data_IF_940385273198
#
_entry.id   IF_940385273198
#
_cell.length_a   1.000
_cell.length_b   1.000
_cell.length_c   1.000
_cell.angle_alpha   90.00
_cell.angle_beta   90.00
_cell.angle_gamma   90.00
#
_symmetry.space_group_name_H-M   'P 1'
#
loop_
_entity.id
_entity.type
_entity.pdbx_description
1 polymer ?
#
# COMPACT_ATOMS: atom_id res chain seq x y z
N UNK A 1 -24.46 0.18 42.71
CA UNK A 1 -22.89 -0.23 41.59
C UNK A 1 -23.38 -1.27 41.30
N UNK A 2 -23.47 -2.11 40.26
CA UNK A 2 -23.30 -3.48 40.14
C UNK A 2 -21.81 -3.15 39.22
N UNK A 3 -21.30 -3.63 39.61
CA UNK A 3 -19.63 -3.70 39.22
C UNK A 3 -19.60 -4.78 37.85
N UNK A 4 -19.65 -3.58 37.01
CA UNK A 4 -19.21 -4.02 35.97
C UNK A 4 -18.56 -5.07 35.41
N UNK A 5 -19.04 -6.61 35.01
CA UNK A 5 -18.04 -7.68 35.25
C UNK A 5 -17.31 -7.05 33.81
N UNK A 6 -15.67 -6.96 33.89
CA UNK A 6 -14.86 -6.95 32.57
C UNK A 6 -15.13 -7.99 31.48
N UNK A 7 -15.57 -7.64 30.42
CA UNK A 7 -16.33 -8.30 29.30
C UNK A 7 -14.99 -9.18 29.08
N UNK A 8 -14.85 -11.04 28.68
CA UNK A 8 -13.85 -11.89 28.38
C UNK A 8 -13.62 -11.05 26.89
N UNK A 9 -11.69 -11.32 27.21
CA UNK A 9 -11.11 -11.26 25.72
C UNK A 9 -11.17 -12.27 25.48
N UNK A 10 -11.08 -13.30 24.28
CA UNK A 10 -10.99 -14.07 23.72
C UNK A 10 -9.68 -14.02 22.66
N UNK A 11 -8.64 -14.70 23.72
CA UNK A 11 -7.51 -14.70 22.35
C UNK A 11 -7.04 -15.52 21.81
N UNK A 12 -6.24 -15.61 20.73
CA UNK A 12 -5.52 -16.62 19.41
C UNK A 12 -4.63 -16.39 19.29
N UNK A 13 -3.75 -17.36 18.85
CA UNK A 13 -2.51 -17.37 18.47
C UNK A 13 -2.21 -16.86 16.90
N UNK A 14 -1.24 -16.14 16.45
CA UNK A 14 -1.03 -15.87 15.47
C UNK A 14 -1.21 -17.00 14.15
N UNK A 15 -1.10 -17.79 14.39
CA UNK A 15 -1.32 -19.05 13.59
C UNK A 15 -2.40 -19.61 13.26
N UNK A 16 -3.59 -19.34 14.12
CA UNK A 16 -4.71 -19.52 14.25
C UNK A 16 -5.93 -18.34 13.28
N UNK A 17 -5.43 -19.00 12.10
CA UNK A 17 -6.44 -17.94 11.06
C UNK A 17 -7.72 -18.38 11.33
N UNK A 18 -8.46 -17.47 10.60
CA UNK A 18 -9.70 -17.97 10.44
C UNK A 18 -10.57 -17.05 9.58
N UNK A 19 -11.86 -17.93 8.86
CA UNK A 19 -12.38 -17.00 7.27
C UNK A 19 -13.59 -17.21 7.45
N UNK A 20 -14.45 -16.45 6.59
CA UNK A 20 -15.69 -16.55 6.33
C UNK A 20 -15.52 -16.18 4.69
N UNK A 21 -16.85 -16.90 4.33
CA UNK A 21 -17.19 -16.55 3.30
C UNK A 21 -19.17 -16.16 3.08
N UNK A 22 -19.10 -15.48 2.64
CA UNK A 22 -20.66 -14.31 2.23
C UNK A 22 -21.26 -14.61 1.17
N UNK A 23 -22.24 -13.99 0.67
CA UNK A 23 -23.23 -13.80 -0.74
C UNK A 23 -23.18 -12.40 -0.41
N UNK A 24 -23.60 -11.54 -2.13
CA UNK A 24 -23.24 -10.37 -2.05
C UNK A 24 -24.24 -9.00 -1.04
N UNK A 25 -25.22 -9.84 -0.53
CA UNK A 25 -25.66 -9.37 0.79
C UNK A 25 -24.88 -9.43 2.70
N UNK A 26 -23.60 -10.23 2.24
CA UNK A 26 -23.19 -10.65 3.42
C UNK A 26 -23.49 -11.67 4.32
N UNK A 27 -24.18 -12.49 3.70
CA UNK A 27 -24.97 -13.48 4.82
C UNK A 27 -24.03 -14.49 4.47
N UNK A 28 -23.49 -14.75 5.81
CA UNK A 28 -22.64 -16.29 5.91
C UNK A 28 -22.82 -17.16 5.27
N UNK A 29 -21.86 -17.78 4.23
CA UNK A 29 -21.96 -19.54 3.14
C UNK A 29 -20.98 -20.44 4.49
N UNK A 30 -19.81 -20.05 4.80
CA UNK A 30 -19.36 -20.72 5.53
C UNK A 30 -18.08 -19.98 6.27
N UNK A 31 -17.38 -20.71 7.21
CA UNK A 31 -17.06 -20.21 8.42
C UNK A 31 -15.65 -21.85 8.61
N UNK A 32 -15.06 -21.35 9.38
CA UNK A 32 -13.65 -22.45 9.70
C UNK A 32 -13.98 -22.74 11.00
N UNK A 33 -13.83 -23.93 11.92
CA UNK A 33 -13.83 -24.51 13.17
C UNK A 33 -13.08 -23.47 14.46
N UNK A 34 -12.11 -22.90 13.61
CA UNK A 34 -11.65 -21.19 14.68
C UNK A 34 -12.71 -20.15 14.73
N UNK A 35 -13.27 -19.33 13.42
CA UNK A 35 -14.35 -18.99 13.65
C UNK A 35 -15.32 -19.12 14.75
N UNK A 36 -16.09 -20.63 14.85
CA UNK A 36 -16.97 -20.88 15.38
C UNK A 36 -16.66 -20.99 16.73
N UNK A 37 -15.15 -21.32 16.91
CA UNK A 37 -15.09 -21.54 18.13
C UNK A 37 -14.84 -19.66 18.78
N UNK A 38 -14.09 -19.20 18.55
CA UNK A 38 -14.11 -17.44 18.70
C UNK A 38 -15.14 -16.59 18.83
N UNK A 39 -15.80 -16.91 17.93
CA UNK A 39 -17.49 -16.39 18.13
C UNK A 39 -18.46 -17.28 19.33
N UNK A 40 -18.59 -18.29 19.49
CA UNK A 40 -18.88 -19.06 20.12
C UNK A 40 -20.65 -19.57 19.53
N UNK A 41 -20.41 -19.48 18.29
CA UNK A 41 -21.52 -19.76 17.86
C UNK A 41 -21.19 -21.03 16.87
N UNK A 42 -22.43 -22.01 17.00
CA UNK A 42 -22.20 -23.21 16.21
C UNK A 42 -23.08 -22.63 14.91
N UNK A 43 -22.29 -23.81 13.87
CA UNK A 43 -22.41 -23.66 12.54
C UNK A 43 -23.93 -22.94 12.08
N UNK A 44 -25.04 -23.88 12.71
CA UNK A 44 -25.86 -23.75 12.31
C UNK A 44 -26.94 -22.06 12.89
N UNK A 45 -26.14 -21.94 13.75
CA UNK A 45 -26.12 -20.45 13.96
C UNK A 45 -25.65 -19.06 12.72
N UNK A 46 -24.51 -19.55 12.75
CA UNK A 46 -23.64 -18.33 11.66
C UNK A 46 -24.34 -18.61 10.23
N UNK A 47 -24.15 -19.65 9.76
CA UNK A 47 -24.63 -19.99 8.32
C UNK A 47 -26.10 -20.08 8.04
N UNK A 48 -25.73 -18.84 7.01
CA UNK A 48 -27.16 -17.96 6.28
C UNK A 48 -27.99 -16.92 7.18
N UNK A 49 -27.25 -16.52 8.18
CA UNK A 49 -27.30 -15.03 8.74
C UNK A 49 -26.58 -13.93 8.35
N UNK A 50 -26.48 -12.79 8.36
CA UNK A 50 -25.58 -11.40 8.24
C UNK A 50 -24.75 -11.36 9.43
N UNK A 51 -23.84 -10.74 8.43
CA UNK A 51 -22.28 -11.28 9.24
C UNK A 51 -21.75 -10.62 10.83
N UNK A 52 -22.77 -9.35 10.56
CA UNK A 52 -23.27 -8.80 11.63
C UNK A 52 -23.55 -9.39 13.04
N UNK A 53 -23.73 -10.42 12.96
CA UNK A 53 -24.26 -11.03 14.24
C UNK A 53 -22.82 -11.00 15.42
N UNK A 54 -21.88 -11.01 14.94
CA UNK A 54 -20.67 -10.95 15.07
C UNK A 54 -20.14 -9.22 15.92
N UNK A 55 -21.01 -8.63 15.22
CA UNK A 55 -20.32 -6.61 15.55
C UNK A 55 -20.31 -6.61 17.26
N UNK A 56 -19.30 -5.86 17.27
CA UNK A 56 -19.16 -5.26 18.38
C UNK A 56 -20.33 -3.89 18.79
N UNK A 57 -20.40 -3.69 20.11
CA UNK A 57 -20.99 -2.36 19.84
C UNK A 57 -20.42 -0.98 19.74
N UNK A 58 -19.17 -1.00 20.23
CA UNK A 58 -18.22 -0.38 19.99
C UNK A 58 -17.87 -0.27 18.43
N UNK A 59 -17.99 -0.99 17.70
CA UNK A 59 -17.34 -0.72 16.45
C UNK A 59 -18.59 0.56 15.20
N UNK A 60 -17.87 1.43 14.79
CA UNK A 60 -18.71 2.71 14.42
C UNK A 60 -19.39 2.27 13.05
N UNK A 61 -20.87 2.90 12.63
CA UNK A 61 -21.01 2.60 11.41
C UNK A 61 -20.39 3.29 10.32
N UNK A 62 -19.83 4.05 10.95
CA UNK A 62 -19.24 4.48 9.20
C UNK A 62 -17.84 3.65 8.91
N UNK A 63 -17.24 3.18 9.35
CA UNK A 63 -16.48 1.87 9.10
C UNK A 63 -17.36 0.82 8.07
N UNK A 64 -17.89 0.26 8.74
CA UNK A 64 -18.71 -0.69 7.74
C UNK A 64 -19.46 -0.21 6.75
N UNK A 65 -19.44 1.26 6.76
CA UNK A 65 -19.81 2.14 5.75
C UNK A 65 -18.89 1.81 4.50
N UNK A 66 -17.96 1.95 5.13
CA UNK A 66 -16.62 2.17 4.49
C UNK A 66 -16.11 1.53 3.38
N UNK A 67 -16.22 -0.01 4.12
CA UNK A 67 -15.70 -1.75 3.83
C UNK A 67 -16.59 -1.85 2.69
N UNK A 68 -18.36 -1.77 3.17
CA UNK A 68 -18.91 -1.83 2.12
C UNK A 68 -19.06 -1.18 0.74
N UNK A 69 -18.65 0.33 1.11
CA UNK A 69 -18.33 0.90 -0.45
C UNK A 69 -17.10 0.61 -1.24
N UNK A 70 -15.89 0.21 -0.19
CA UNK A 70 -14.92 -0.34 -1.19
C UNK A 70 -15.51 -1.72 -1.62
N UNK A 71 -15.76 -2.90 -1.01
CA UNK A 71 -15.80 -3.93 -1.46
C UNK A 71 -17.38 -3.97 -2.64
N UNK A 72 -18.49 -3.32 -2.70
CA UNK A 72 -19.18 -3.70 -3.57
C UNK A 72 -18.63 -2.68 -5.19
N UNK A 73 -17.31 -2.18 -4.83
CA UNK A 73 -16.80 -1.20 -5.90
C UNK A 73 -15.62 -2.49 -6.05
N UNK A 74 -15.56 -3.61 -6.47
CA UNK A 74 -14.62 -4.78 -6.41
C UNK A 74 -13.10 -4.39 -5.79
N UNK A 75 -12.96 -3.74 -4.71
CA UNK A 75 -11.47 -3.11 -3.95
C UNK A 75 -11.95 -4.10 -2.50
N UNK A 76 -10.90 -4.40 -2.23
CA UNK A 76 -10.54 -5.09 -0.99
C UNK A 76 -10.39 -4.38 0.22
N UNK A 77 -10.86 -4.31 1.30
CA UNK A 77 -10.85 -3.65 2.43
C UNK A 77 -10.23 -4.10 3.63
N UNK A 78 -9.49 -3.76 4.36
CA UNK A 78 -9.14 -4.19 5.75
C UNK A 78 -9.34 -3.11 6.88
N UNK A 79 -9.54 -3.29 7.73
CA UNK A 79 -9.73 -2.81 9.45
C UNK A 79 -9.38 -3.70 10.30
N UNK A 80 -8.69 -3.31 12.04
CA UNK A 80 -8.30 -3.53 13.10
C UNK A 80 -10.47 -3.37 13.58
N UNK A 81 -11.01 -4.68 13.69
CA UNK A 81 -12.17 -5.13 14.07
C UNK A 81 -12.24 -5.56 15.68
N UNK A 82 -13.13 -5.33 16.40
CA UNK A 82 -13.84 -5.53 17.47
C UNK A 82 -14.93 -6.62 17.53
N UNK A 83 -14.83 -7.84 17.37
CA UNK A 83 -15.98 -8.77 17.21
C UNK A 83 -16.55 -9.03 18.59
N UNK A 84 -17.89 -9.08 18.63
CA UNK A 84 -18.42 -9.94 19.87
C UNK A 84 -18.46 -11.29 19.90
N UNK A 85 -18.58 -12.15 20.64
CA UNK A 85 -18.78 -13.80 21.16
C UNK A 85 -20.47 -13.84 21.66
N UNK A 86 -20.78 -15.40 21.44
CA UNK A 86 -21.83 -15.09 22.03
C UNK A 86 -22.53 -15.70 23.60
N UNK A 87 -21.25 -15.41 24.27
CA UNK A 87 -20.76 -15.28 25.76
C UNK A 87 -20.85 -13.77 26.09
N UNK A 88 -21.05 -12.80 25.27
CA UNK A 88 -21.04 -11.65 25.76
C UNK A 88 -19.84 -11.22 25.92
N UNK A 89 -18.30 -11.50 25.95
CA UNK A 89 -16.88 -11.51 25.04
C UNK A 89 -17.14 -11.18 24.03
N UNK A 90 -15.19 -10.57 23.84
CA UNK A 90 -15.51 -10.27 22.68
C UNK A 90 -13.84 -10.70 22.09
N UNK A 91 -13.24 -10.49 21.28
CA UNK A 91 -12.20 -10.79 20.45
C UNK A 91 -11.67 -9.71 19.24
N UNK A 92 -10.60 -9.58 19.01
CA UNK A 92 -10.10 -8.15 18.10
C UNK A 92 -9.28 -9.01 16.61
N UNK A 93 -9.42 -8.07 15.88
CA UNK A 93 -8.59 -8.68 14.73
C UNK A 93 -8.13 -8.18 13.78
N UNK A 94 -7.34 -8.20 12.90
CA UNK A 94 -7.08 -7.30 11.66
C UNK A 94 -7.93 -8.07 10.29
N UNK A 95 -8.77 -7.92 10.01
CA UNK A 95 -9.77 -8.32 9.12
C UNK A 95 -9.41 -8.05 7.38
N UNK A 96 -9.32 -8.86 6.33
CA UNK A 96 -8.98 -8.74 5.62
C UNK A 96 -10.25 -8.63 4.42
N UNK A 97 -11.01 -8.08 3.59
CA UNK A 97 -12.35 -8.30 2.91
C UNK A 97 -12.31 -8.20 1.28
N UNK A 98 -12.20 -9.53 0.40
CA UNK A 98 -12.34 -9.35 -0.69
C UNK A 98 -13.32 -9.76 -1.28
N UNK A 99 -13.51 -8.93 -2.54
CA UNK A 99 -14.53 -10.23 -3.69
C UNK A 99 -14.67 -11.14 -3.73
N UNK A 100 -15.05 -12.22 -3.44
CA UNK A 100 -15.06 -13.74 -4.13
C UNK A 100 -16.24 -14.18 -4.66
N UNK A 101 -16.23 -14.71 -6.40
CA UNK A 101 -17.10 -15.33 -6.65
C UNK A 101 -18.57 -14.06 -6.98
N UNK A 102 -19.57 -14.95 -6.20
CA UNK A 102 -20.83 -13.79 -6.04
C UNK A 102 -21.01 -13.15 -4.89
N UNK A 103 -20.35 -13.29 -4.00
CA UNK A 103 -19.95 -11.99 -2.37
C UNK A 103 -18.67 -12.11 -2.23
N UNK A 104 -18.26 -12.51 -0.85
CA UNK A 104 -17.00 -12.22 -0.55
C UNK A 104 -16.14 -12.94 0.22
N UNK A 105 -15.32 -12.86 0.57
CA UNK A 105 -14.13 -13.34 1.51
C UNK A 105 -13.63 -12.59 2.25
N UNK A 106 -13.63 -13.02 3.49
CA UNK A 106 -12.78 -12.45 5.14
C UNK A 106 -12.07 -13.25 5.57
N UNK A 107 -10.51 -12.72 5.45
CA UNK A 107 -9.75 -13.76 6.20
C UNK A 107 -9.24 -12.61 7.30
N UNK A 108 -9.06 -13.47 8.28
CA UNK A 108 -8.69 -12.52 10.01
C UNK A 108 -7.54 -13.20 10.55
N UNK A 109 -6.48 -12.06 11.06
CA UNK A 109 -5.45 -12.28 11.75
C UNK A 109 -5.68 -11.81 13.02
N UNK A 110 -4.37 -12.02 14.06
CA UNK A 110 -4.26 -11.87 15.05
C UNK A 110 -3.93 -10.14 14.46
N UNK A 111 -3.99 -8.80 14.99
CA UNK A 111 -3.69 -7.76 14.91
C UNK A 111 -1.94 -7.71 15.42
N UNK A 112 -0.89 -7.75 14.32
CA UNK A 112 0.27 -7.56 14.89
C UNK A 112 1.06 -6.17 14.77
N UNK A 113 0.38 -4.95 15.01
CA UNK A 113 0.61 -3.69 14.85
C UNK A 113 -0.01 -3.37 15.82
N UNK A 114 0.13 -3.77 17.53
CA UNK A 114 -0.76 -3.37 18.46
C UNK A 114 -0.75 -1.75 18.37
N UNK A 115 0.48 -1.25 18.44
CA UNK A 115 0.51 0.52 18.36
C UNK A 115 -0.67 0.75 17.83
N UNK A 116 -0.59 0.62 16.72
CA UNK A 116 -1.53 1.31 15.74
C UNK A 116 -2.59 0.77 15.43
N UNK A 117 -3.11 -0.37 16.13
CA UNK A 117 -4.76 -1.00 16.35
C UNK A 117 -5.20 0.11 17.56
N UNK A 118 -4.26 0.17 18.41
CA UNK A 118 -4.73 0.84 19.88
C UNK A 118 -5.02 2.42 18.97
N UNK A 119 -4.27 3.29 18.02
CA UNK A 119 -4.76 4.41 17.40
C UNK A 119 -5.51 4.69 16.96
N UNK A 120 -6.12 3.29 16.03
CA UNK A 120 -7.31 2.85 15.14
C UNK A 120 -8.30 3.08 16.36
N UNK A 121 -8.43 2.14 16.95
CA UNK A 121 -9.59 2.16 18.26
C UNK A 121 -9.84 3.52 18.79
N UNK A 122 -8.75 4.24 18.85
CA UNK A 122 -9.36 5.48 19.95
C UNK A 122 -10.11 6.53 18.56
N UNK A 123 -9.25 6.23 17.52
CA UNK A 123 -10.40 7.06 16.18
C UNK A 123 -11.53 6.69 16.36
N UNK A 124 -12.32 5.49 16.33
CA UNK A 124 -13.34 4.85 16.52
C UNK A 124 -13.93 5.33 17.68
N UNK A 125 -13.41 5.61 18.95
CA UNK A 125 -14.10 6.20 19.99
C UNK A 125 -14.67 7.77 19.73
N UNK A 126 -13.78 8.41 18.96
CA UNK A 126 -14.23 9.92 18.49
C UNK A 126 -15.49 9.65 17.47
N UNK A 127 -15.10 9.02 16.25
CA UNK A 127 -16.18 8.37 14.90
C UNK A 127 -17.41 8.23 16.13
N UNK A 128 -17.41 7.72 16.88
CA UNK A 128 -18.65 6.95 17.35
C UNK A 128 -19.45 8.08 18.25
N UNK A 129 -18.51 9.54 18.80
CA UNK A 129 -19.08 10.37 19.26
C UNK A 129 -19.72 11.44 18.16
N UNK A 130 -19.44 11.28 17.08
CA UNK A 130 -19.95 12.02 15.76
C UNK A 130 -21.29 11.20 15.89
N UNK A 131 -21.61 9.84 15.61
CA UNK A 131 -22.38 8.84 15.67
C UNK A 131 -23.20 9.45 16.33
N UNK A 132 -23.09 9.00 17.53
CA UNK A 132 -23.83 9.57 18.55
C UNK A 132 -24.76 10.86 19.13
N UNK A 133 -23.83 12.02 18.50
CA UNK A 133 -24.33 13.29 18.34
C UNK A 133 -25.26 13.35 16.84
N UNK A 134 -24.75 12.51 15.98
CA UNK A 134 -25.90 12.67 14.50
C UNK A 134 -27.42 12.30 14.50
N UNK A 135 -27.19 11.52 15.72
CA UNK A 135 -28.41 10.27 16.10
C UNK A 135 -29.26 11.09 17.00
N UNK A 136 -28.24 11.49 18.18
CA UNK A 136 -29.41 12.88 19.21
C UNK A 136 -29.96 14.18 18.16
N UNK A 137 -29.70 14.50 16.98
CA UNK A 137 -29.84 15.44 16.35
C UNK A 137 -31.01 14.94 15.18
N UNK A 138 -31.45 13.79 15.34
CA UNK A 138 -32.54 12.74 14.85
C UNK A 138 -32.82 12.35 13.21
N UNK A 139 -30.91 12.13 13.24
CA UNK A 139 -31.08 11.43 11.88
C UNK A 139 -31.05 9.89 11.42
N UNK A 140 -31.54 9.30 10.63
CA UNK A 140 -31.65 8.45 10.13
C UNK A 140 -30.30 7.46 10.35
N UNK A 141 -30.44 6.21 10.33
CA UNK A 141 -29.42 5.10 10.49
C UNK A 141 -28.40 5.14 9.33
N UNK A 142 -28.81 5.45 7.97
CA UNK A 142 -27.99 5.87 6.97
C UNK A 142 -27.53 7.33 6.83
N UNK A 143 -27.71 7.87 7.17
CA UNK A 143 -27.16 9.16 7.99
C UNK A 143 -26.34 9.13 9.16
N UNK A 144 -26.40 8.56 10.19
CA UNK A 144 -25.56 8.61 11.33
C UNK A 144 -24.21 7.65 10.42
N UNK A 145 -24.61 6.46 9.58
CA UNK A 145 -23.30 5.73 9.29
C UNK A 145 -22.77 6.91 8.03
N UNK A 146 -23.01 7.83 7.62
CA UNK A 146 -22.60 8.84 6.38
C UNK A 146 -21.65 9.83 7.48
N UNK A 147 -22.20 10.29 8.79
CA UNK A 147 -21.64 11.19 9.32
C UNK A 147 -20.23 10.39 10.00
N UNK A 148 -20.13 9.18 10.60
CA UNK A 148 -19.34 8.00 10.98
C UNK A 148 -18.11 7.88 10.03
N UNK A 149 -18.76 7.78 9.14
CA UNK A 149 -17.46 7.25 7.51
C UNK A 149 -16.62 8.76 7.37
N UNK A 150 -17.63 9.92 7.20
CA UNK A 150 -16.56 11.49 7.32
C UNK A 150 -15.77 11.61 8.70
N UNK A 151 -16.29 11.14 9.58
CA UNK A 151 -15.41 11.68 10.57
C UNK A 151 -14.36 10.04 10.16
N UNK A 152 -13.95 9.37 10.22
CA UNK A 152 -13.38 8.19 10.18
C UNK A 152 -12.06 8.80 8.71
N UNK A 153 -13.05 9.22 7.66
CA UNK A 153 -11.84 9.34 6.62
C UNK A 153 -11.08 10.92 6.99
N UNK A 154 -11.52 11.62 8.30
CA UNK A 154 -10.68 12.90 8.75
C UNK A 154 -9.76 12.69 9.40
N UNK A 155 -9.90 11.11 10.58
CA UNK A 155 -9.18 10.51 11.46
C UNK A 155 -8.17 9.47 10.49
N UNK A 156 -8.14 9.10 9.43
CA UNK A 156 -7.46 8.14 8.38
C UNK A 156 -6.27 9.69 8.40
N UNK A 157 -6.78 10.54 7.92
CA UNK A 157 -6.31 11.74 6.96
C UNK A 157 -5.24 12.43 8.09
N UNK A 158 -5.77 12.15 9.61
CA UNK A 158 -4.96 12.37 10.85
C UNK A 158 -3.84 12.05 11.22
N UNK A 159 -3.98 10.42 10.94
CA UNK A 159 -2.63 9.46 10.74
C UNK A 159 -2.18 9.10 9.61
N UNK A 160 -2.13 10.25 8.40
CA UNK A 160 -1.46 9.82 7.08
C UNK A 160 -1.75 9.20 6.47
N UNK A 161 -2.93 8.61 6.30
CA UNK A 161 -3.42 8.09 5.47
C UNK A 161 -4.99 9.12 4.55
N UNK A 162 -4.45 8.59 3.25
CA UNK A 162 -4.94 9.49 2.50
C UNK A 162 -6.99 9.49 2.44
N UNK A 163 -6.95 8.06 2.15
CA UNK A 163 -8.35 7.52 2.73
C UNK A 163 -8.51 5.95 3.50
N UNK A 164 -9.84 5.13 3.24
CA UNK A 164 -9.91 3.85 3.56
C UNK A 164 -9.13 2.77 2.84
N UNK A 165 -8.97 3.36 1.47
CA UNK A 165 -7.93 2.53 0.15
C UNK A 165 -6.66 2.70 0.50
N UNK A 166 -5.99 3.61 0.89
CA UNK A 166 -4.88 4.01 0.94
C UNK A 166 -4.17 3.26 2.53
N UNK A 167 -5.52 3.03 3.58
CA UNK A 167 -4.97 2.61 4.90
C UNK A 167 -5.00 0.88 4.82
N UNK A 168 -6.17 0.15 3.94
CA UNK A 168 -6.23 -0.78 4.13
C UNK A 168 -4.59 -1.48 2.59
N UNK A 169 -4.47 -0.65 1.95
CA UNK A 169 -3.11 -0.89 1.09
C UNK A 169 -1.81 -1.15 1.68
N UNK A 170 -1.78 -0.01 2.70
CA UNK A 170 -0.32 0.18 3.62
C UNK A 170 -0.48 -0.70 4.60
N UNK A 171 -1.31 -0.79 5.35
CA UNK A 171 -1.73 -1.64 6.59
C UNK A 171 -1.77 -3.19 6.47
N UNK A 172 -2.12 -3.62 4.95
CA UNK A 172 -2.12 -4.95 5.24
C UNK A 172 -0.84 -5.19 4.73
N UNK A 173 0.05 -4.40 4.00
CA UNK A 173 0.95 -4.99 3.81
C UNK A 173 2.26 -4.73 5.34
N UNK A 174 2.01 -4.18 6.26
CA UNK A 174 3.05 -4.01 7.31
C UNK A 174 2.42 -5.24 8.12
N UNK A 175 1.21 -5.32 8.31
CA UNK A 175 0.41 -6.51 8.94
C UNK A 175 0.90 -7.66 8.41
N UNK A 176 1.06 -7.96 7.59
CA UNK A 176 1.02 -9.12 6.61
C UNK A 176 2.55 -9.22 6.93
N UNK A 177 3.70 -8.32 7.00
CA UNK A 177 4.86 -8.29 7.07
C UNK A 177 5.08 -8.73 8.26
N UNK A 178 4.68 -8.07 9.10
CA UNK A 178 4.62 -8.73 10.79
C UNK A 178 4.38 -10.27 11.58
N UNK A 179 3.26 -9.93 10.88
CA UNK A 179 2.91 -11.84 10.43
C UNK A 179 3.74 -12.82 10.56
N UNK A 180 4.75 -12.62 8.99
CA UNK A 180 5.48 -13.60 8.37
C UNK A 180 7.04 -13.31 9.44
N UNK A 181 6.98 -12.12 9.81
CA UNK A 181 8.63 -11.28 10.89
C UNK A 181 8.38 -12.68 12.34
N UNK A 182 6.94 -13.07 12.47
CA UNK A 182 6.93 -13.63 14.34
C UNK A 182 6.71 -14.91 13.74
N UNK A 183 7.10 -15.69 12.59
CA UNK A 183 7.37 -16.59 11.95
C UNK A 183 6.32 -17.69 11.77
N UNK A 184 4.98 -16.80 11.47
CA UNK A 184 3.55 -17.32 11.02
C UNK A 184 4.45 -17.94 9.34
N UNK A 185 3.54 -19.79 9.19
CA UNK A 185 4.36 -19.85 8.28
C UNK A 185 3.58 -21.21 8.01
N UNK A 186 3.59 -21.81 6.84
CA UNK A 186 2.70 -23.19 6.63
C UNK A 186 3.40 -24.69 6.71
N UNK A 187 2.88 -25.42 8.25
CA UNK A 187 3.84 -25.79 8.70
C UNK A 187 3.81 -27.44 7.29
N UNK A 188 4.88 -28.18 7.78
CA UNK A 188 4.83 -29.37 7.08
C UNK A 188 4.06 -30.41 7.74
N UNK A 189 3.33 -31.38 6.72
CA UNK A 189 2.37 -32.43 7.59
C UNK A 189 3.02 -33.93 7.49
N UNK A 190 3.24 -34.90 8.90
CA UNK A 190 3.47 -35.96 8.37
C UNK A 190 2.55 -36.99 7.55
N UNK A 191 1.09 -36.59 7.01
CA UNK A 191 0.47 -36.56 6.43
C UNK A 191 0.55 -36.29 4.90
N UNK A 192 0.82 -37.61 3.93
CA UNK A 192 1.11 -36.70 2.57
C UNK A 192 0.55 -37.20 1.34
N UNK A 193 -0.50 -38.64 1.81
CA UNK A 193 -1.71 -38.73 1.11
C UNK A 193 -2.66 -38.69 1.20
N UNK A 194 -3.56 -38.54 -0.05
CA UNK A 194 -4.72 -37.92 -0.07
C UNK A 194 -4.73 -36.12 -0.59
N UNK A 195 -6.06 -35.98 -1.37
CA UNK A 195 -6.07 -34.52 -1.84
C UNK A 195 -5.66 -33.61 -1.17
N UNK A 196 -5.98 -33.64 0.20
CA UNK A 196 -6.14 -32.07 1.05
C UNK A 196 -4.08 -32.12 1.53
N UNK A 197 -3.90 -32.98 1.48
CA UNK A 197 -2.21 -33.48 2.17
C UNK A 197 -1.25 -32.53 0.68
N UNK A 198 -1.84 -33.37 -0.95
CA UNK A 198 -1.33 -32.52 -1.73
C UNK A 198 -1.84 -31.34 -1.97
N UNK A 199 -2.77 -30.26 -1.38
CA UNK A 199 -3.17 -29.05 -1.31
C UNK A 199 -2.50 -28.36 -0.47
N UNK A 200 -1.77 -29.11 0.84
CA UNK A 200 -1.38 -28.58 1.59
C UNK A 200 -0.09 -28.16 1.39
N UNK A 201 0.87 -29.35 0.71
CA UNK A 201 2.31 -29.60 0.13
C UNK A 201 2.09 -28.41 -1.12
N UNK A 202 1.23 -28.08 -2.06
CA UNK A 202 1.22 -27.18 -2.39
C UNK A 202 1.41 -25.57 -2.11
N UNK A 203 0.52 -25.56 -1.39
CA UNK A 203 0.31 -24.15 -0.48
C UNK A 203 1.65 -23.95 0.47
N UNK A 204 2.79 -24.95 1.15
CA UNK A 204 4.36 -24.92 1.29
C UNK A 204 4.99 -24.90 -0.27
N UNK A 205 4.71 -24.85 -1.47
CA UNK A 205 5.76 -24.52 -2.37
C UNK A 205 5.42 -23.28 -2.70
N UNK A 206 3.89 -22.82 -3.08
CA UNK A 206 3.62 -21.51 -3.24
C UNK A 206 5.01 -20.26 -1.82
N UNK A 207 5.03 -20.81 -1.02
CA UNK A 207 4.99 -20.23 0.31
C UNK A 207 6.58 -19.91 0.37
N UNK A 208 7.09 -21.46 0.23
CA UNK A 208 8.95 -20.99 -0.34
C UNK A 208 9.39 -20.21 -1.67
N UNK A 209 8.34 -20.11 -2.86
CA UNK A 209 8.76 -19.41 -4.13
C UNK A 209 8.34 -17.61 -3.75
N UNK A 210 7.43 -17.90 -2.69
CA UNK A 210 7.40 -16.83 -2.24
C UNK A 210 7.81 -15.61 -1.26
N UNK A 211 8.99 -17.00 -0.55
CA UNK A 211 9.77 -16.34 0.22
C UNK A 211 10.83 -14.87 0.03
N UNK A 212 11.24 -15.10 -0.68
CA UNK A 212 12.21 -13.84 -1.71
C UNK A 212 11.03 -12.09 -1.86
N UNK A 213 9.80 -12.42 -1.80
CA UNK A 213 9.17 -11.51 -2.23
C UNK A 213 8.38 -10.32 -0.61
N UNK A 214 8.99 -11.59 0.51
CA UNK A 214 9.04 -10.57 1.54
C UNK A 214 9.71 -9.63 1.97
N UNK A 215 10.99 -9.49 1.66
CA UNK A 215 12.01 -8.59 1.25
C UNK A 215 11.69 -7.51 0.63
N UNK A 216 10.74 -7.58 -0.31
CA UNK A 216 9.92 -6.75 -1.39
C UNK A 216 9.09 -5.76 -0.66
N UNK A 217 7.90 -6.39 0.13
CA UNK A 217 7.25 -6.31 1.25
C UNK A 217 7.93 -4.64 2.22
N UNK A 218 8.98 -4.61 2.67
CA UNK A 218 10.18 -3.84 2.98
C UNK A 218 10.66 -2.90 2.38
N UNK A 219 11.13 -3.30 1.33
CA UNK A 219 12.35 -2.24 0.63
C UNK A 219 11.34 -1.24 0.02
N UNK A 220 9.85 -2.17 -0.72
CA UNK A 220 9.01 -1.32 -1.27
C UNK A 220 8.83 -0.43 -0.32
N UNK A 221 7.89 -0.17 0.56
CA UNK A 221 7.65 0.74 1.25
C UNK A 221 8.68 2.14 1.60
N UNK A 222 10.26 1.27 1.99
CA UNK A 222 11.00 2.27 1.62
C UNK A 222 11.22 3.25 0.53
N UNK A 223 11.38 2.71 -0.47
CA UNK A 223 11.83 3.00 -1.74
C UNK A 223 10.21 3.66 -2.15
N UNK A 224 8.86 3.71 -1.62
CA UNK A 224 7.89 4.60 -2.70
C UNK A 224 7.58 5.82 -0.91
N UNK A 225 8.32 5.24 -0.19
CA UNK A 225 8.47 6.79 0.48
C UNK A 225 9.40 7.84 0.42
N UNK A 226 10.88 7.35 -0.10
CA UNK A 226 11.61 7.95 -0.55
C UNK A 226 11.17 8.52 -1.88
N UNK A 227 10.73 7.76 -2.84
CA UNK A 227 10.27 8.34 -4.06
C UNK A 227 8.94 9.45 -3.60
N UNK A 228 7.85 9.54 -2.58
CA UNK A 228 7.53 10.27 -2.08
C UNK A 228 8.45 11.64 -2.06
N UNK A 229 9.25 11.53 -1.33
CA UNK A 229 10.38 12.41 -0.75
C UNK A 229 10.81 13.47 -2.11
N UNK A 230 11.52 11.95 -3.03
CA UNK A 230 11.84 12.82 -4.02
C UNK A 230 10.84 13.98 -4.71
N UNK A 231 9.75 13.14 -5.07
CA UNK A 231 8.56 14.16 -5.33
C UNK A 231 8.72 15.52 -5.28
N UNK A 232 8.65 15.55 -4.16
CA UNK A 232 8.29 16.90 -3.37
C UNK A 232 9.63 17.80 -3.75
N UNK A 233 10.92 17.29 -3.61
CA UNK A 233 12.21 18.41 -4.10
C UNK A 233 12.09 18.54 -5.49
N UNK A 234 11.91 17.07 -6.18
CA UNK A 234 11.63 17.67 -7.66
C UNK A 234 10.71 19.14 -8.16
N UNK A 235 9.60 18.90 -7.11
CA UNK A 235 8.55 20.04 -7.24
C UNK A 235 9.33 21.56 -6.72
N UNK A 236 10.19 21.72 -5.93
CA UNK A 236 11.08 22.97 -5.04
C UNK A 236 11.89 22.84 -6.42
N UNK A 237 12.47 22.07 -7.07
CA UNK A 237 13.46 22.18 -7.33
C UNK A 237 13.13 23.38 -9.12
N UNK A 238 12.48 22.45 -9.30
CA UNK A 238 11.85 23.02 -10.88
C UNK A 238 11.09 24.29 -10.53
N UNK A 239 10.54 25.07 -9.53
CA UNK A 239 10.40 26.03 -9.21
C UNK A 239 11.62 27.08 -8.88
N UNK A 240 12.89 26.30 -8.09
CA UNK A 240 13.70 27.62 -8.43
C UNK A 240 14.52 27.07 -9.39
N UNK A 241 14.40 26.56 -10.24
CA UNK A 241 15.03 26.59 -11.68
C UNK A 241 14.24 27.74 -12.70
N UNK A 242 12.91 27.68 -12.68
CA UNK A 242 12.30 28.71 -13.14
C UNK A 242 12.64 30.28 -12.28
N UNK A 243 12.74 30.20 -11.17
CA UNK A 243 13.35 31.67 -10.76
C UNK A 243 14.66 31.96 -11.06
N UNK A 244 15.59 30.98 -11.19
CA UNK A 244 17.23 31.06 -11.83
C UNK A 244 16.95 31.71 -12.92
N UNK A 245 16.15 30.92 -13.99
CA UNK A 245 15.86 31.41 -15.35
C UNK A 245 15.82 32.55 -15.53
N UNK A 246 14.39 33.11 -14.48
CA UNK A 246 13.99 34.85 -14.77
C UNK A 246 15.03 35.43 -14.56
N UNK A 247 15.78 35.38 -13.34
CA UNK A 247 17.06 36.00 -12.65
C UNK A 247 18.40 35.81 -13.91
N UNK A 248 18.14 34.91 -15.04
CA UNK A 248 19.44 34.71 -15.97
C UNK A 248 18.94 35.41 -17.11
N UNK A 249 18.18 35.95 -17.18
CA UNK A 249 17.31 37.05 -18.38
C UNK A 249 17.38 38.17 -18.22
N UNK A 250 16.67 38.49 -16.60
CA UNK A 250 17.35 39.65 -16.50
C UNK A 250 18.95 40.31 -16.37
N UNK A 251 19.72 39.30 -15.80
CA UNK A 251 21.36 39.48 -15.81
C UNK A 251 21.49 39.97 -17.27
N UNK A 252 20.74 39.03 -18.34
CA UNK A 252 21.68 39.48 -19.65
C UNK A 252 20.90 41.43 -20.36
N UNK A 253 19.44 41.46 -20.14
CA UNK A 253 18.98 42.82 -19.94
C UNK A 253 19.99 43.49 -19.20
N UNK A 254 20.27 43.50 -17.79
CA UNK A 254 20.82 44.45 -17.25
C UNK A 254 22.43 44.52 -17.96
N UNK A 255 23.14 43.52 -18.38
CA UNK A 255 24.24 43.52 -19.23
C UNK A 255 24.24 44.43 -19.93
N UNK A 256 23.30 44.69 -20.83
CA UNK A 256 22.79 45.36 -22.10
C UNK A 256 22.64 47.09 -21.73
N UNK A 257 22.14 47.13 -20.37
CA UNK A 257 21.55 48.67 -20.50
C UNK A 257 22.93 48.88 -19.40
N UNK A 258 23.67 48.42 -18.84
CA UNK A 258 25.00 49.27 -18.11
C UNK A 258 26.28 48.40 -18.55
N UNK A 259 26.47 47.51 -19.16
CA UNK A 259 27.86 46.92 -19.58
C UNK A 259 28.17 48.26 -21.01
N UNK A 260 29.86 47.42 -21.32
CA UNK A 260 30.38 48.39 -22.16
C UNK A 260 31.26 47.66 -23.26
N UNK A 261 30.76 47.24 -24.73
CA UNK A 261 31.40 47.13 -25.70
C UNK A 261 31.18 45.95 -26.01
N UNK A 262 32.15 45.02 -26.71
CA UNK A 262 32.03 43.71 -27.14
C UNK A 262 31.98 42.57 -25.97
N UNK A 263 32.47 42.88 -24.93
CA UNK A 263 31.99 42.09 -23.59
C UNK A 263 30.27 41.97 -23.41
N UNK A 264 29.60 43.39 -23.99
CA UNK A 264 28.13 42.71 -23.66
C UNK A 264 27.63 41.54 -24.80
N UNK A 265 28.04 41.45 -26.01
CA UNK A 265 27.13 41.02 -26.87
C UNK A 265 28.05 39.54 -26.42
N UNK A 266 29.14 38.96 -25.97
CA UNK A 266 29.58 37.77 -25.27
C UNK A 266 28.24 37.35 -23.99
N UNK A 267 28.41 38.43 -23.08
CA UNK A 267 27.22 37.34 -21.92
C UNK A 267 26.22 37.66 -22.28
N UNK A 268 25.57 38.10 -22.95
CA UNK A 268 24.46 38.07 -23.53
C UNK A 268 23.71 36.47 -24.86
N UNK A 269 25.26 36.06 -25.29
CA UNK A 269 25.40 34.93 -26.06
C UNK A 269 25.16 33.59 -24.81
N UNK A 270 26.25 33.88 -23.58
CA UNK A 270 26.39 33.06 -22.60
C UNK A 270 24.91 32.84 -22.09
N UNK A 271 24.36 33.96 -21.48
CA UNK A 271 23.07 34.14 -20.65
C UNK A 271 21.65 33.26 -21.80
N UNK A 272 21.87 33.14 -23.08
CA UNK A 272 20.87 32.30 -24.05
C UNK A 272 21.44 30.81 -23.58
N UNK A 273 22.66 30.34 -23.92
CA UNK A 273 23.23 29.31 -23.53
C UNK A 273 23.02 27.93 -22.12
N UNK A 274 23.02 29.37 -21.13
CA UNK A 274 22.28 29.12 -19.87
C UNK A 274 20.79 28.73 -19.79
N UNK A 275 20.00 29.87 -20.19
CA UNK A 275 18.64 29.37 -20.81
C UNK A 275 17.82 28.46 -21.33
N UNK A 276 18.75 27.81 -22.13
CA UNK A 276 18.67 26.75 -22.52
C UNK A 276 18.89 25.96 -21.73
N UNK A 277 19.92 25.51 -21.33
CA UNK A 277 20.14 24.46 -20.58
C UNK A 277 19.13 24.24 -18.94
N UNK A 278 19.19 25.78 -18.73
CA UNK A 278 17.90 25.52 -17.81
C UNK A 278 16.38 25.24 -18.08
N UNK A 279 16.46 25.69 -19.15
CA UNK A 279 14.88 25.23 -19.83
C UNK A 279 15.06 23.97 -19.96
N UNK A 280 15.87 22.92 -20.56
CA UNK A 280 15.91 21.32 -20.77
C UNK A 280 15.55 20.97 -19.61
N UNK A 281 16.90 21.48 -18.43
CA UNK A 281 16.27 20.72 -17.37
C UNK A 281 15.04 20.82 -16.63
N UNK A 282 14.86 21.88 -16.78
CA UNK A 282 12.71 22.12 -16.34
C UNK A 282 11.88 21.24 -16.78
N UNK A 283 12.12 21.11 -18.43
CA UNK A 283 11.39 20.64 -19.29
C UNK A 283 11.44 18.68 -19.02
N UNK A 284 12.36 18.01 -18.94
CA UNK A 284 12.51 16.99 -18.10
C UNK A 284 12.29 16.60 -17.17
N UNK A 285 12.23 17.91 -15.57
CA UNK A 285 11.66 17.61 -14.71
C UNK A 285 10.13 17.37 -14.67
N UNK A 286 9.51 18.12 -15.36
CA UNK A 286 7.81 18.33 -14.93
C UNK A 286 7.43 17.40 -16.13
N UNK A 287 7.89 15.87 -16.80
CA UNK A 287 7.04 14.75 -16.51
C UNK A 287 8.03 13.36 -15.43
N UNK A 288 8.91 13.77 -15.33
CA UNK A 288 9.41 13.05 -13.73
C UNK A 288 8.79 12.87 -12.75
N UNK A 289 8.33 14.54 -12.04
CA UNK A 289 7.33 13.93 -10.80
C UNK A 289 6.19 13.49 -10.97
N UNK A 290 5.39 13.61 -12.10
CA UNK A 290 4.46 12.77 -11.99
C UNK A 290 4.36 11.11 -12.54
N UNK A 291 5.75 10.54 -13.15
CA UNK A 291 6.45 9.72 -13.84
C UNK A 291 6.59 8.77 -12.09
N UNK A 292 7.24 9.74 -11.27
CA UNK A 292 7.65 8.89 -10.18
C UNK A 292 6.68 8.33 -9.00
N UNK A 293 5.31 8.95 -8.78
CA UNK A 293 4.22 9.10 -8.29
C UNK A 293 3.40 8.07 -8.83
N UNK A 294 3.71 7.67 -9.94
CA UNK A 294 3.21 6.20 -10.84
C UNK A 294 3.47 5.25 -10.06
N UNK A 295 5.08 5.25 -10.45
CA UNK A 295 5.76 4.39 -10.00
C UNK A 295 5.85 3.82 -8.31
N UNK A 296 5.75 4.96 -7.79
CA UNK A 296 5.35 4.78 -6.17
C UNK A 296 3.95 4.04 -6.23
N UNK A 297 2.89 4.50 -7.01
CA UNK A 297 1.72 3.86 -7.20
C UNK A 297 1.41 2.23 -7.31
N UNK A 298 2.85 2.33 -8.39
CA UNK A 298 2.91 0.67 -8.83
C UNK A 298 3.57 -0.30 -8.12
N UNK A 299 4.25 0.24 -7.32
CA UNK A 299 5.22 -0.44 -6.29
C UNK A 299 4.29 -0.28 -4.75
N UNK A 300 3.20 0.14 -4.60
CA UNK A 300 2.40 0.07 -3.50
C UNK A 300 1.54 -1.14 -4.06
N UNK A 301 1.12 -0.81 -5.01
CA UNK A 301 0.14 -1.84 -5.99
C UNK A 301 0.03 -3.55 -6.10
N UNK A 302 1.83 -3.66 -6.39
CA UNK A 302 2.91 -5.11 -6.18
C UNK A 302 2.85 -5.54 -4.59
N UNK A 303 2.93 -4.38 -3.66
CA UNK A 303 3.58 -4.90 -2.34
C UNK A 303 2.33 -5.50 -1.63
N UNK A 304 0.92 -4.14 -2.23
CA UNK A 304 0.16 -4.95 -1.62
C UNK A 304 -0.55 -6.17 -2.05
N UNK A 305 -0.41 -6.58 -3.61
CA UNK A 305 -1.09 -8.04 -3.98
C UNK A 305 -0.31 -9.38 -3.63
N UNK A 306 1.76 -8.91 -3.24
CA UNK A 306 2.20 -10.02 -2.66
C UNK A 306 1.62 -10.09 -1.44
N UNK A 307 1.25 -9.04 -0.66
CA UNK A 307 0.98 -9.50 0.92
C UNK A 307 -0.48 -9.99 0.87
N UNK A 308 -1.70 -10.01 0.11
CA UNK A 308 -2.75 -10.33 -0.01
C UNK A 308 -2.57 -11.93 -0.44
N UNK A 309 -2.03 -12.36 -1.42
CA UNK A 309 -1.48 -13.42 -2.18
C UNK A 309 -0.70 -14.28 -0.68
N UNK A 310 0.05 -14.11 -0.08
CA UNK A 310 0.37 -13.92 0.85
C UNK A 310 -0.52 -14.62 2.44
N UNK A 311 -1.42 -13.79 2.71
CA UNK A 311 -2.25 -14.05 2.99
C UNK A 311 -3.26 -15.10 3.05
N UNK A 312 -3.60 -15.19 1.56
CA UNK A 312 -4.45 -16.16 1.07
C UNK A 312 -4.02 -17.56 1.26
N UNK A 313 -2.15 -17.71 1.06
CA UNK A 313 -1.70 -19.50 0.85
C UNK A 313 -1.61 -19.74 2.29
N UNK A 314 -1.21 -18.81 3.18
CA UNK A 314 -1.48 -18.85 4.63
C UNK A 314 -2.73 -19.15 4.91
N UNK A 315 -4.03 -18.70 4.68
CA UNK A 315 -5.06 -19.33 5.04
C UNK A 315 -5.60 -20.46 4.50
N UNK A 316 -5.21 -20.75 3.04
CA UNK A 316 -5.64 -21.89 2.70
C UNK A 316 -5.06 -22.97 3.00
N UNK A 317 -3.42 -22.95 3.33
CA UNK A 317 -2.54 -23.85 3.96
C UNK A 317 -2.85 -24.38 5.62
N UNK A 318 -2.85 -23.16 6.54
CA UNK A 318 -3.61 -23.88 7.61
C UNK A 318 -4.87 -25.07 7.91
N UNK A 319 -5.66 -24.14 7.12
CA UNK A 319 -6.98 -24.47 7.05
C UNK A 319 -6.69 -26.61 6.55
N UNK A 320 -5.62 -26.52 5.55
CA UNK A 320 -5.83 -27.64 4.86
C UNK A 320 -4.96 -28.79 6.10
N UNK A 321 -4.40 -28.36 6.85
CA UNK A 321 -3.58 -28.40 8.02
C UNK A 321 -4.63 -28.91 9.12
N UNK A 322 -5.74 -27.82 9.43
CA UNK A 322 -6.73 -28.16 10.21
C UNK A 322 -7.41 -29.25 10.00
N UNK A 323 -7.77 -29.68 8.63
CA UNK A 323 -9.00 -30.80 8.25
C UNK A 323 -7.84 -31.50 8.58
N UNK A 324 -6.52 -31.96 7.83
CA UNK A 324 -5.80 -33.38 8.46
C UNK A 324 -5.44 -33.94 9.46
N UNK A 325 -5.56 -32.50 10.77
CA UNK A 325 -5.43 -32.75 11.73
C UNK A 325 -6.52 -33.13 12.21
N UNK A 326 -8.23 -33.52 11.75
CA UNK A 326 -9.31 -33.91 12.19
C UNK A 326 -10.17 -32.56 12.95
N UNK A 327 -9.56 -31.56 12.84
CA UNK A 327 -10.00 -29.98 13.82
C UNK A 327 -11.81 -29.87 12.88
N UNK A 328 -10.96 -29.75 11.67
CA UNK A 328 -12.35 -29.41 10.73
C UNK A 328 -12.41 -30.93 9.71
N UNK A 329 -13.93 -31.73 9.69
CA UNK A 329 -14.42 -32.57 8.88
C UNK A 329 -14.52 -32.12 7.12
N UNK A 330 -13.97 -33.14 6.80
CA UNK A 330 -14.29 -32.87 4.79
C UNK A 330 -15.29 -32.61 4.66
N UNK A 331 -16.84 -33.55 4.84
CA UNK A 331 -17.93 -33.59 4.60
C UNK A 331 -18.51 -32.36 5.96
N UNK A 332 -17.93 -32.36 6.61
CA UNK A 332 -18.62 -30.94 7.60
C UNK A 332 -18.61 -29.35 7.28
N UNK A 333 -18.97 -28.85 7.37
CA UNK A 333 -19.14 -27.65 7.35
C UNK A 333 -18.56 -27.08 6.12
N UNK A 334 -18.77 -27.74 4.93
CA UNK A 334 -18.51 -27.82 3.19
C UNK A 334 -17.33 -27.52 3.66
N UNK A 335 -15.92 -27.61 4.15
CA UNK A 335 -14.64 -27.57 3.82
C UNK A 335 -13.72 -27.18 2.77
N UNK A 336 -14.06 -28.29 1.73
CA UNK A 336 -14.12 -28.14 0.38
C UNK A 336 -14.29 -26.99 -0.54
N UNK A 337 -15.86 -26.27 -0.22
CA UNK A 337 -16.32 -24.73 -0.86
C UNK A 337 -15.60 -24.12 -0.67
N UNK A 338 -15.21 -24.30 1.00
CA UNK A 338 -13.84 -23.48 2.01
C UNK A 338 -12.63 -23.19 1.28
N UNK A 339 -12.01 -24.28 0.83
CA UNK A 339 -10.88 -24.47 0.40
C UNK A 339 -11.22 -24.04 -1.18
N UNK A 340 -11.87 -23.90 -2.23
CA UNK A 340 -12.14 -24.00 -3.40
C UNK A 340 -11.94 -22.18 -3.57
N UNK A 341 -13.02 -21.68 -2.29
CA UNK A 341 -12.96 -20.11 -2.12
C UNK A 341 -11.51 -19.27 -2.32
N UNK A 342 -10.63 -19.72 -1.22
CA UNK A 342 -9.59 -19.77 -0.62
C UNK A 342 -8.49 -19.89 -1.81
N UNK A 343 -8.26 -20.73 -2.07
CA UNK A 343 -7.64 -21.25 -3.61
C UNK A 343 -7.72 -20.29 -5.14
N UNK A 344 -9.33 -20.11 -4.95
CA UNK A 344 -9.51 -19.10 -6.50
C UNK A 344 -8.95 -17.83 -6.09
N UNK A 345 -9.16 -17.16 -4.96
CA UNK A 345 -8.80 -16.00 -4.69
C UNK A 345 -6.74 -16.10 -4.85
N UNK A 346 -6.57 -16.79 -4.52
CA UNK A 346 -5.38 -16.82 -4.61
C UNK A 346 -4.71 -17.09 -6.36
N UNK A 347 -5.32 -17.73 -6.91
CA UNK A 347 -5.19 -17.85 -8.15
C UNK A 347 -5.28 -16.59 -9.00
N UNK A 348 -6.80 -15.67 -8.53
CA UNK A 348 -6.68 -14.57 -9.00
C UNK A 348 -5.66 -13.52 -8.48
N UNK A 349 -5.07 -13.88 -7.57
CA UNK A 349 -4.26 -12.67 -6.87
C UNK A 349 -2.82 -12.85 -7.66
N UNK A 350 -2.54 -14.42 -7.79
CA UNK A 350 -1.61 -14.65 -8.56
C UNK A 350 -1.03 -14.11 -10.09
N UNK A 351 -2.40 -14.26 -10.90
CA UNK A 351 -2.30 -13.74 -12.10
C UNK A 351 -1.73 -12.13 -12.36
N UNK A 352 -3.21 -11.62 -11.56
CA UNK A 352 -3.00 -10.01 -11.57
C UNK A 352 -1.70 -9.93 -11.25
N UNK A 353 -0.69 -10.63 -10.54
CA UNK A 353 0.71 -10.00 -9.81
C UNK A 353 1.13 -9.79 -10.73
N UNK A 354 1.57 -10.76 -12.07
CA UNK A 354 2.41 -11.13 -12.80
C UNK A 354 1.85 -9.84 -13.93
N UNK A 355 0.98 -9.37 -14.23
CA UNK A 355 0.75 -8.15 -14.84
C UNK A 355 1.27 -7.42 -14.02
N UNK A 356 1.30 -6.94 -12.91
CA UNK A 356 1.21 -5.57 -12.21
C UNK A 356 2.78 -5.15 -12.15
N UNK A 357 4.13 -6.89 -11.86
CA UNK A 357 5.07 -7.14 -11.70
C UNK A 357 5.91 -6.05 -12.99
N UNK A 358 5.55 -6.65 -14.19
CA UNK A 358 5.80 -6.37 -15.70
C UNK A 358 5.03 -4.45 -15.63
N UNK A 359 4.37 -4.39 -15.41
CA UNK A 359 4.43 -2.68 -15.21
C UNK A 359 5.18 -1.94 -14.53
N UNK A 360 5.72 -2.78 -13.17
CA UNK A 360 6.45 -1.99 -12.27
C UNK A 360 7.73 -2.05 -12.88
N UNK A 361 7.94 -2.93 -13.30
CA UNK A 361 9.55 -2.69 -14.42
C UNK A 361 9.91 -2.08 -15.20
N UNK A 362 8.84 -2.40 -16.27
CA UNK A 362 8.96 -1.05 -17.67
C UNK A 362 8.75 0.06 -16.93
N UNK A 363 7.94 0.80 -16.12
CA UNK A 363 7.93 1.81 -15.22
C UNK A 363 9.45 2.59 -14.88
N UNK A 364 9.63 1.77 -13.67
CA UNK A 364 11.42 1.51 -13.22
C UNK A 364 12.39 2.04 -14.06
N UNK A 365 12.56 0.96 -15.11
CA UNK A 365 13.19 1.24 -15.81
C UNK A 365 13.09 3.12 -17.22
N UNK A 366 11.82 3.05 -16.98
CA UNK A 366 11.57 4.57 -17.51
C UNK A 366 12.09 5.72 -16.77
N UNK A 367 11.66 5.79 -15.48
CA UNK A 367 11.89 6.63 -14.87
C UNK A 367 13.01 6.88 -13.60
N UNK A 368 14.37 5.16 -14.14
CA UNK A 368 15.90 5.39 -13.86
C UNK A 368 16.54 5.89 -14.71
N UNK A 369 16.22 5.86 -16.32
CA UNK A 369 16.61 6.17 -16.92
C UNK A 369 16.59 7.86 -17.23
N UNK A 370 15.22 8.45 -16.86
CA UNK A 370 14.99 10.07 -17.32
C UNK A 370 15.71 10.26 -15.22
N UNK A 371 15.86 9.80 -14.61
CA UNK A 371 16.81 10.37 -13.73
C UNK A 371 17.85 10.73 -13.53
N UNK A 372 18.83 9.36 -14.29
CA UNK A 372 20.11 9.57 -14.50
C UNK A 372 20.48 10.74 -15.71
N UNK A 373 19.64 11.33 -16.75
CA UNK A 373 19.67 12.30 -17.42
C UNK A 373 19.46 13.45 -16.90
N UNK A 374 18.80 13.23 -16.39
CA UNK A 374 18.33 14.94 -15.63
C UNK A 374 19.09 15.11 -13.89
N UNK A 375 20.07 13.55 -13.69
CA UNK A 375 20.97 14.10 -12.66
C UNK A 375 22.36 14.60 -13.08
N UNK A 376 22.48 13.94 -14.90
CA UNK A 376 23.32 14.54 -15.51
C UNK A 376 24.10 16.37 -15.63
N UNK A 377 22.27 16.30 -16.47
CA UNK A 377 22.37 18.04 -17.08
C UNK A 377 22.57 18.52 -15.40
N UNK A 378 22.07 18.29 -14.18
CA UNK A 378 21.83 19.30 -13.18
C UNK A 378 23.51 19.70 -13.09
N UNK A 379 24.11 18.22 -12.69
CA UNK A 379 25.76 18.27 -12.33
C UNK A 379 26.44 19.07 -13.08
N UNK A 380 26.56 19.33 -14.51
CA UNK A 380 27.28 20.19 -15.22
C UNK A 380 26.42 21.80 -15.41
N UNK A 381 25.31 22.04 -14.91
CA UNK A 381 24.79 23.13 -15.07
C UNK A 381 25.33 24.75 -14.09
N UNK A 382 25.84 24.09 -12.92
CA UNK A 382 26.15 24.94 -12.50
C UNK A 382 27.64 25.79 -12.84
N UNK A 383 28.67 25.16 -13.88
CA UNK A 383 29.88 25.55 -14.44
C UNK A 383 29.17 27.33 -15.02
N UNK A 384 28.65 26.75 -16.21
CA UNK A 384 27.94 28.02 -16.91
C UNK A 384 27.38 28.95 -16.31
N UNK A 385 26.64 28.79 -15.39
CA UNK A 385 25.80 29.88 -14.42
C UNK A 385 27.12 31.24 -13.97
N UNK A 386 28.13 30.42 -13.39
CA UNK A 386 29.09 30.72 -12.48
C UNK A 386 30.23 32.08 -13.26
N UNK A 387 30.16 31.02 -14.31
CA UNK A 387 30.96 31.86 -16.02
C UNK A 387 30.13 32.81 -16.49
N UNK A 388 28.98 33.03 -16.30
CA UNK A 388 27.84 34.10 -16.64
C UNK A 388 28.04 35.39 -15.64
N UNK A 389 27.98 34.92 -14.37
CA UNK A 389 28.20 35.71 -13.70
C UNK A 389 28.80 36.61 -13.23
N UNK A 390 30.82 35.96 -13.52
CA UNK A 390 31.76 36.56 -13.52
C UNK A 390 31.95 37.50 -14.77
N UNK A 391 31.22 36.92 -15.73
CA UNK A 391 31.56 37.80 -16.95
C UNK A 391 30.77 38.98 -16.64
N UNK A 392 29.39 38.74 -16.19
CA UNK A 392 28.07 40.00 -16.12
C UNK A 392 28.85 40.99 -15.08
N UNK A 393 29.44 40.44 -13.95
CA UNK A 393 30.51 41.39 -13.29
C UNK A 393 31.59 42.13 -13.94
N UNK A 394 32.73 41.35 -14.92
CA UNK A 394 33.60 41.92 -15.51
C UNK A 394 32.97 43.15 -16.60
N UNK A 395 31.80 42.73 -16.95
CA UNK A 395 31.32 43.85 -17.93
C UNK A 395 30.51 45.04 -17.27
N UNK A 396 30.29 44.72 -15.93
CA UNK A 396 30.01 46.12 -15.21
C UNK A 396 28.56 46.49 -14.50
N UNK A 397 27.61 45.26 -14.65
CA UNK A 397 26.57 44.75 -13.93
C UNK A 397 26.36 43.90 -13.02
N UNK A 398 27.70 43.84 -12.15
CA UNK A 398 27.93 42.84 -11.17
C UNK A 398 27.46 43.18 -9.86
N UNK A 399 26.68 44.90 -9.75
CA UNK A 399 26.10 45.26 -8.16
C UNK A 399 24.56 45.05 -8.70
N UNK A 400 24.16 44.71 -9.92
CA UNK A 400 22.73 44.49 -10.05
C UNK A 400 21.76 42.98 -9.09
N UNK A 401 20.36 43.65 -8.82
CA UNK A 401 19.65 43.24 -8.16
C UNK A 401 19.48 41.67 -8.91
N UNK A 402 19.59 41.14 -10.20
CA UNK A 402 19.55 40.44 -10.98
C UNK A 402 20.57 39.31 -10.98
N UNK A 403 21.74 39.80 -11.13
CA UNK A 403 22.78 39.28 -10.72
C UNK A 403 23.04 38.27 -9.56
N UNK A 404 22.58 39.19 -8.11
CA UNK A 404 22.61 39.17 -7.12
C UNK A 404 21.69 37.72 -6.54
N UNK A 405 21.06 37.87 -6.91
CA UNK A 405 19.75 36.76 -6.94
C UNK A 405 20.26 35.31 -8.09
N UNK A 406 20.54 35.93 -8.90
CA UNK A 406 21.41 34.30 -9.73
C UNK A 406 22.12 33.89 -9.03
N UNK A 407 23.26 34.87 -8.58
CA UNK A 407 24.45 33.85 -7.75
C UNK A 407 24.12 33.55 -6.32
N UNK A 408 23.09 34.21 -5.30
CA UNK A 408 22.22 33.22 -4.36
C UNK A 408 21.47 32.06 -4.98
N UNK A 409 20.99 32.20 -5.89
CA UNK A 409 20.26 30.84 -6.26
C UNK A 409 21.44 30.27 -6.81
N UNK A 410 22.56 29.95 -7.46
CA UNK A 410 23.73 29.16 -8.00
C UNK A 410 24.30 28.77 -7.04
N UNK A 411 25.00 30.22 -5.54
CA UNK A 411 25.52 29.07 -4.60
C UNK A 411 24.83 28.40 -3.80
N UNK A 412 23.54 28.07 -3.80
CA UNK A 412 22.95 27.11 -3.07
C UNK A 412 23.22 25.54 -3.63
N UNK A 413 23.65 25.76 -4.91
CA UNK A 413 24.10 24.23 -6.24
C UNK A 413 22.93 23.86 -6.14
N UNK A 414 23.32 22.50 -6.65
CA UNK A 414 22.43 21.44 -7.05
C UNK A 414 22.33 20.30 -6.54
N UNK A 415 22.14 20.08 -5.04
CA UNK A 415 22.72 18.97 -4.60
C UNK A 415 21.90 17.71 -4.83
N UNK A 416 21.15 18.03 -5.30
CA UNK A 416 19.57 17.17 -6.08
C UNK A 416 20.68 16.39 -6.98
N UNK A 417 20.88 16.59 -7.79
CA UNK A 417 21.79 15.65 -8.58
C UNK A 417 22.16 14.23 -8.36
N UNK A 418 23.03 14.56 -6.81
CA UNK A 418 23.19 13.21 -6.48
C UNK A 418 22.69 12.29 -6.00
N UNK A 419 21.23 13.11 -5.63
CA UNK A 419 20.21 12.22 -4.49
C UNK A 419 19.43 11.80 -5.53
N UNK A 420 19.22 12.37 -6.86
CA UNK A 420 18.44 11.54 -8.15
C UNK A 420 19.37 10.17 -8.61
N UNK A 421 20.57 10.54 -9.22
CA UNK A 421 21.09 9.32 -9.78
C UNK A 421 21.23 8.34 -8.37
N UNK A 422 21.55 8.73 -6.90
CA UNK A 422 21.35 7.52 -6.15
C UNK A 422 20.23 7.05 -6.51
N UNK A 423 18.81 7.71 -6.39
CA UNK A 423 17.47 7.19 -6.79
C UNK A 423 17.87 5.77 -8.15
N UNK A 424 18.20 6.19 -9.17
CA UNK A 424 18.34 5.87 -10.10
C UNK A 424 18.91 4.47 -10.06
N UNK A 425 20.15 4.40 -9.36
CA UNK A 425 20.90 3.49 -9.36
C UNK A 425 19.81 2.30 -8.49
N UNK A 426 19.40 2.55 -7.15
CA UNK A 426 18.67 2.21 -6.07
C UNK A 426 17.06 1.30 -6.82
N UNK A 427 16.75 2.43 -7.94
CA UNK A 427 15.15 1.37 -9.10
C UNK A 427 15.97 0.50 -9.78
N UNK A 428 16.93 0.90 -10.99
CA UNK A 428 17.68 -0.31 -10.86
C UNK A 428 18.09 -1.51 -10.35
N UNK A 429 18.53 -1.29 -9.25
CA UNK A 429 18.68 -2.78 -8.43
C UNK A 429 17.61 -3.40 -7.73
N UNK A 430 16.30 -2.98 -7.81
CA UNK A 430 15.36 -3.45 -7.43
C UNK A 430 14.90 -4.48 -8.13
N UNK A 431 15.06 -5.82 -7.92
CA UNK A 431 14.94 -7.16 -8.66
C UNK A 431 13.54 -7.65 -7.60
N UNK A 432 12.20 -7.72 -8.37
CA UNK A 432 11.22 -8.49 -7.41
C UNK A 432 11.34 -10.08 -8.19
N UNK A 433 11.48 -10.87 -7.32
CA UNK A 433 11.93 -12.06 -7.66
C UNK A 433 10.40 -13.42 -7.53
N UNK A 434 9.44 -13.09 -8.99
CA UNK A 434 8.45 -13.39 -8.95
C UNK A 434 8.43 -14.50 -9.91
N UNK A 435 8.31 -15.89 -9.54
CA UNK A 435 8.98 -16.76 -10.81
C UNK A 435 6.78 -17.49 -10.58
N UNK A 436 6.52 -16.73 -11.43
CA UNK A 436 4.81 -16.85 -11.99
C UNK A 436 4.80 -18.41 -12.23
N UNK A 437 5.67 -19.38 -13.37
CA UNK A 437 5.65 -20.40 -13.56
C UNK A 437 5.30 -21.54 -12.50
N UNK A 438 6.29 -21.36 -11.33
CA UNK A 438 6.36 -22.10 -10.56
C UNK A 438 4.82 -22.29 -9.62
N UNK A 439 4.57 -20.98 -9.74
CA UNK A 439 3.11 -20.83 -8.71
C UNK A 439 2.57 -21.30 -9.10
N UNK A 440 2.02 -20.94 -10.92
CA UNK A 440 0.58 -21.96 -11.30
C UNK A 440 0.81 -22.88 -11.79
N UNK A 441 2.25 -23.77 -11.52
CA UNK A 441 2.02 -25.22 -11.43
C UNK A 441 1.91 -25.59 -10.17
N UNK A 442 1.84 -25.05 -8.68
CA UNK A 442 2.03 -25.54 -7.77
C UNK A 442 -0.37 -25.38 -7.62
N UNK A 443 -0.71 -24.19 -7.94
CA UNK A 443 -2.20 -23.74 -8.17
C UNK A 443 -2.83 -25.07 -9.13
N UNK A 444 -1.90 -25.23 -10.22
CA UNK A 444 -2.26 -26.61 -10.82
C UNK A 444 -3.19 -28.33 -10.10
N UNK A 445 -1.93 -27.82 -9.33
CA UNK A 445 -2.28 -29.17 -8.67
C UNK A 445 -2.92 -29.03 -7.52
N UNK A 446 -3.25 -27.75 -6.88
CA UNK A 446 -4.58 -27.41 -6.33
C UNK A 446 -5.45 -28.12 -6.81
N UNK A 447 -6.06 -27.43 -7.92
CA UNK A 447 -6.87 -27.12 -8.34
C UNK A 447 -7.07 -28.85 -9.26
N UNK A 448 -6.54 -29.65 -9.30
CA UNK A 448 -6.62 -31.04 -9.26
C UNK A 448 -7.21 -32.06 -8.36
N UNK A 449 -6.11 -31.47 -7.13
CA UNK A 449 -7.06 -31.85 -5.89
C UNK A 449 -7.71 -31.79 -5.45
N UNK A 450 -8.63 -30.11 -5.84
CA UNK A 450 -10.09 -29.91 -5.41
C UNK A 450 -10.70 -30.61 -6.21
N UNK A 451 -10.97 -30.97 -7.54
CA UNK A 451 -11.44 -32.08 -8.53
C UNK A 451 -11.93 -33.64 -7.64
N UNK A 452 -10.81 -34.09 -6.99
CA UNK A 452 -11.11 -35.47 -6.54
C UNK A 452 -11.51 -35.40 -5.00
N UNK A 453 -12.16 -34.19 -4.58
CA UNK A 453 -12.83 -34.15 -3.18
C UNK A 453 -14.25 -33.55 -3.24
N UNK A 454 -14.53 -33.28 -4.65
CA UNK A 454 -15.96 -33.13 -5.01
C UNK A 454 -16.42 -31.86 -5.44
#
# INVERSE_FOLDING_TARGET
MVESAAHVEHVFAADELFFSTTDSHGRIRRANSTFMRLSGYPRGALVGRAHNVVRHADMPAGLFRSIWDAIEEGRAASAYITNRSSDDGHYRVFATIVPSGSGYLSVRTLPMLTDLRDDIEAAYARVRDVEEASAAAGSTRREVAAAGQAALQAELQALGYADAIDFTRRVLVAEVGELLAHGVGIPDSPQTEGPVARILGAMGRIEAETAGLVGILQEGQRLADLLGERAGEIEALSTRLGTLREAMRAVGTDVEVLGHGEQADDVAARCQQVDALVLECSEQLHPLSSQIEALRGDLDSVSFRIALARLHNLAAGLFALQILQGQDEVDANDAVGSLTELCSALSDGADNLTQRVGLLDARRELVGGELDVVAEDLGVIQGPILEVLEAAASAGAGQADSVTTARTLAEQGFGEARDLADLAVRLRDLEVPFEAEAINSALADVRAALAELG
#
